data_IF_727910210165
#
_entry.id   IF_727910210165
#
_cell.length_a   1.000
_cell.length_b   1.000
_cell.length_c   1.000
_cell.angle_alpha   90.00
_cell.angle_beta   90.00
_cell.angle_gamma   90.00
#
_symmetry.space_group_name_H-M   'P 1'
#
loop_
_entity.id
_entity.type
_entity.pdbx_description
1 polymer ?
#
# COMPACT_ATOMS: atom_id res chain seq x y z
N UNK A 1 -13.22 20.89 -14.09
CA UNK A 1 -13.71 19.50 -14.92
C UNK A 1 -12.29 18.75 -15.29
N UNK A 2 -11.58 17.79 -14.89
CA UNK A 2 -10.34 17.49 -15.86
C UNK A 2 -10.38 16.26 -15.14
N UNK A 3 -10.30 15.13 -15.68
CA UNK A 3 -10.10 13.69 -16.11
C UNK A 3 -9.92 12.97 -15.17
N UNK A 4 -10.74 11.51 -15.01
CA UNK A 4 -10.38 10.18 -14.21
C UNK A 4 -9.27 9.45 -15.14
N UNK A 5 -8.13 9.99 -14.98
CA UNK A 5 -7.40 8.99 -15.13
C UNK A 5 -7.32 7.82 -13.99
N UNK A 6 -7.91 7.01 -14.59
CA UNK A 6 -8.03 5.70 -13.26
C UNK A 6 -6.97 4.69 -14.85
N UNK A 7 -5.59 5.36 -14.63
CA UNK A 7 -4.47 3.87 -14.74
C UNK A 7 -4.67 2.85 -13.59
N UNK A 8 -4.80 1.81 -13.67
CA UNK A 8 -3.99 1.40 -12.36
C UNK A 8 -2.80 2.07 -12.35
N UNK A 9 -2.84 2.89 -10.89
CA UNK A 9 -1.75 3.79 -10.71
C UNK A 9 -0.55 2.91 -10.54
N UNK A 10 -0.06 3.51 -11.44
CA UNK A 10 1.61 2.86 -11.21
C UNK A 10 2.30 3.16 -10.03
N UNK A 11 2.49 2.45 -9.13
CA UNK A 11 3.09 2.62 -7.99
C UNK A 11 4.45 3.08 -8.46
N UNK A 12 5.55 3.33 -6.86
CA UNK A 12 6.79 3.80 -6.73
C UNK A 12 7.92 2.28 -7.51
N UNK A 13 7.20 0.97 -7.11
CA UNK A 13 7.72 -0.05 -7.48
C UNK A 13 7.83 -0.73 -8.87
N UNK A 14 6.64 -0.53 -9.54
CA UNK A 14 6.22 -0.24 -11.03
C UNK A 14 7.24 0.40 -12.07
N UNK A 15 7.37 1.58 -11.54
CA UNK A 15 7.88 2.47 -12.30
C UNK A 15 9.75 2.25 -11.68
N UNK A 16 9.70 1.62 -10.92
CA UNK A 16 11.46 1.11 -11.00
C UNK A 16 11.68 -0.18 -11.65
N UNK A 17 10.45 -1.31 -11.58
CA UNK A 17 10.57 -2.12 -12.49
C UNK A 17 10.97 -1.40 -14.21
N UNK A 18 10.15 -1.04 -14.52
CA UNK A 18 9.88 -0.29 -15.47
C UNK A 18 11.50 0.24 -15.92
N UNK A 19 12.03 0.21 -15.55
CA UNK A 19 13.44 1.11 -15.14
C UNK A 19 14.76 0.33 -15.01
N UNK A 20 14.19 -1.05 -15.28
CA UNK A 20 15.21 -2.37 -14.68
C UNK A 20 15.66 -2.09 -13.65
N UNK A 21 15.30 -1.53 -12.56
CA UNK A 21 15.76 -1.56 -11.42
C UNK A 21 15.25 -1.59 -9.88
N UNK A 22 14.04 -3.12 -10.19
CA UNK A 22 13.06 -3.41 -9.32
C UNK A 22 13.42 -3.32 -8.27
N UNK A 23 11.76 -2.98 -7.30
CA UNK A 23 12.18 -3.52 -6.16
C UNK A 23 12.52 -4.84 -5.66
N UNK A 24 13.44 -4.93 -5.04
CA UNK A 24 13.95 -6.14 -4.21
C UNK A 24 12.92 -6.24 -2.95
N UNK A 25 12.47 -4.79 -1.89
CA UNK A 25 11.67 -4.87 -1.01
C UNK A 25 10.93 -3.82 -0.96
N UNK A 26 9.64 -3.50 -0.44
CA UNK A 26 8.65 -2.33 -0.59
C UNK A 26 8.61 -2.59 1.30
N UNK A 27 8.65 -1.45 1.88
CA UNK A 27 7.83 -1.03 2.76
C UNK A 27 7.27 0.23 2.84
N UNK A 28 6.31 0.56 3.57
CA UNK A 28 4.90 1.80 3.58
C UNK A 28 4.10 0.77 4.87
N UNK A 29 3.91 2.39 5.64
CA UNK A 29 2.60 2.84 6.67
C UNK A 29 1.69 3.17 6.03
N UNK A 30 1.85 4.07 5.12
CA UNK A 30 0.53 5.15 4.83
C UNK A 30 0.56 4.64 3.17
N UNK A 31 0.59 3.87 2.13
CA UNK A 31 0.13 3.56 0.80
C UNK A 31 1.11 2.83 0.27
N UNK A 32 0.33 1.84 -0.68
CA UNK A 32 0.71 0.87 -1.34
C UNK A 32 2.10 1.38 -2.19
N UNK A 33 3.34 0.58 -2.44
CA UNK A 33 3.92 0.73 -3.40
C UNK A 33 4.28 0.37 -4.76
N UNK A 34 2.90 -0.90 -5.07
CA UNK A 34 2.18 -1.41 -6.04
C UNK A 34 1.20 -0.72 -6.53
N UNK A 35 0.98 -0.60 -7.92
CA UNK A 35 -0.77 -0.32 -8.19
C UNK A 35 -1.81 -1.73 -8.05
N UNK A 36 -1.01 -2.73 -8.10
CA UNK A 36 -1.88 -4.08 -8.30
C UNK A 36 -2.27 -3.94 -6.81
N UNK A 37 -1.33 -3.43 -5.65
CA UNK A 37 -0.61 -4.49 -4.14
C UNK A 37 -2.35 -4.25 -3.48
N UNK A 38 -2.85 -5.29 -2.88
CA UNK A 38 -4.06 -5.35 -2.50
C UNK A 38 -3.97 -5.97 -0.77
N UNK A 39 -2.92 -6.04 -0.05
CA UNK A 39 -2.50 -6.91 0.71
C UNK A 39 -2.12 -5.87 2.12
N UNK A 40 -1.62 -6.68 3.35
CA UNK A 40 -0.97 -5.87 4.08
C UNK A 40 -0.19 -4.90 4.78
N UNK A 41 -0.32 -3.95 4.59
CA UNK A 41 0.93 -2.73 5.26
C UNK A 41 1.66 -3.34 6.06
N UNK A 42 0.98 -3.08 6.94
CA UNK A 42 1.95 -3.11 8.47
C UNK A 42 1.04 -4.12 9.68
N UNK A 43 1.18 -4.28 10.47
CA UNK A 43 0.76 -4.82 11.49
C UNK A 43 0.59 -3.52 13.01
N UNK A 44 -0.52 -3.43 13.88
CA UNK A 44 -0.66 -3.08 14.66
C UNK A 44 -0.51 -3.78 15.99
N UNK A 45 -0.13 -3.52 17.38
CA UNK A 45 -0.32 -4.09 18.20
C UNK A 45 -0.72 -3.53 19.47
N UNK A 46 -2.31 -3.55 20.16
CA UNK A 46 -2.40 -3.00 20.93
C UNK A 46 -2.08 -3.19 22.49
N UNK A 47 -1.93 -2.20 22.95
CA UNK A 47 -0.78 -2.54 24.15
C UNK A 47 -1.73 -3.03 25.50
N UNK A 48 -3.10 -2.38 25.48
CA UNK A 48 -4.09 -2.90 26.87
C UNK A 48 -4.13 -4.27 26.96
N UNK A 49 -3.87 -5.11 25.44
CA UNK A 49 -4.38 -6.67 25.48
C UNK A 49 -3.43 -7.67 24.46
N UNK A 50 -2.80 -7.28 24.21
CA UNK A 50 -1.44 -7.37 23.34
C UNK A 50 -2.20 -8.06 22.12
N UNK A 51 -3.33 -7.49 21.42
CA UNK A 51 -4.36 -8.24 20.63
C UNK A 51 -3.01 -7.60 19.04
N UNK A 52 -2.78 -8.00 17.95
CA UNK A 52 -2.53 -7.56 16.82
C UNK A 52 -3.55 -7.49 15.80
N UNK A 53 -3.24 -6.80 14.69
CA UNK A 53 -4.37 -6.67 13.74
C UNK A 53 -3.70 -5.81 12.51
N UNK A 54 -3.90 -6.53 11.42
CA UNK A 54 -3.06 -6.41 10.57
C UNK A 54 -3.91 -5.34 9.13
N UNK A 55 -2.99 -4.19 9.15
CA UNK A 55 -4.01 -3.07 8.21
C UNK A 55 -3.59 -3.00 7.03
N UNK A 56 -4.16 -3.14 6.17
CA UNK A 56 -4.64 -3.13 4.60
C UNK A 56 -4.95 -2.18 3.92
N UNK A 57 -4.72 -2.04 2.93
CA UNK A 57 -5.39 -1.00 1.38
C UNK A 57 -6.94 -0.59 1.62
N UNK A 58 -7.37 0.43 1.51
CA UNK A 58 -8.49 0.28 0.88
C UNK A 58 -9.16 0.31 -0.07
N UNK A 59 -8.04 -0.04 -1.04
CA UNK A 59 -8.49 -0.87 -2.44
C UNK A 59 -6.68 -0.60 -2.88
N UNK A 60 -6.72 -1.71 -3.88
CA UNK A 60 -5.63 -2.22 -4.56
C UNK A 60 -5.12 -0.65 -4.94
N UNK A 61 -3.59 -0.60 -4.74
CA UNK A 61 -2.65 0.68 -4.99
C UNK A 61 -2.80 1.80 -4.22
N UNK A 62 -4.01 1.75 -3.37
CA UNK A 62 -4.14 2.75 -2.55
C UNK A 62 -3.36 3.15 -1.28
N UNK A 63 -4.20 3.72 -0.25
CA UNK A 63 -4.16 4.35 0.81
C UNK A 63 -4.19 2.98 2.06
N UNK A 64 -3.60 3.37 3.31
CA UNK A 64 -3.91 2.35 4.31
C UNK A 64 -5.10 2.66 4.77
N UNK A 65 -5.75 1.50 5.10
CA UNK A 65 -6.84 1.46 6.16
C UNK A 65 -7.10 2.36 7.10
N UNK A 66 -6.37 3.35 7.85
CA UNK A 66 -6.34 4.29 8.93
C UNK A 66 -7.41 4.53 9.62
N UNK A 67 -9.02 4.25 9.16
CA UNK A 67 -9.92 3.68 9.93
C UNK A 67 -9.83 2.07 10.89
N UNK A 68 -9.13 1.16 10.60
CA UNK A 68 -9.02 0.12 11.08
C UNK A 68 -8.08 0.03 12.24
N UNK A 69 -6.86 0.65 12.19
CA UNK A 69 -5.85 0.94 12.83
C UNK A 69 -6.25 1.43 14.53
#
# INVERSE_FOLDING_TARGET
>A
MGGTARAAVQGPCDIYASGNTPCVAAHSTTRALYGNYAGNLYQVRRSSDNTTKDIGVVSAGGYADAASQ
#
